data_IF_114151776572
#
_entry.id   IF_114151776572
#
_cell.length_a   1.000
_cell.length_b   1.000
_cell.length_c   1.000
_cell.angle_alpha   90.00
_cell.angle_beta   90.00
_cell.angle_gamma   90.00
#
_symmetry.space_group_name_H-M   'P 1'
#
loop_
_entity.id
_entity.type
_entity.pdbx_description
1 polymer ?
#
# COMPACT_ATOMS: atom_id res chain seq x y z
N UNK A 1 0.21 -4.28 15.18
CA UNK A 1 -0.01 -3.26 14.95
C UNK A 1 -1.10 -3.70 13.41
N UNK A 2 -1.90 -2.97 13.50
CA UNK A 2 -2.87 -3.27 12.23
C UNK A 2 -3.42 -1.51 11.67
N UNK A 3 -2.93 -1.37 10.58
CA UNK A 3 -2.75 -0.09 9.95
C UNK A 3 -3.74 -0.38 7.86
N UNK A 4 -4.77 1.06 8.68
CA UNK A 4 -5.15 1.15 7.14
C UNK A 4 -5.11 2.25 6.29
N UNK A 5 -4.82 2.54 4.67
CA UNK A 5 -4.60 2.83 3.88
C UNK A 5 -5.99 3.39 2.90
N UNK A 6 -6.48 4.29 2.91
CA UNK A 6 -7.54 4.86 2.15
C UNK A 6 -6.42 4.96 0.63
N UNK A 7 -7.24 4.52 -0.23
CA UNK A 7 -7.05 3.88 -1.63
C UNK A 7 -7.74 4.47 -2.58
N UNK A 8 -8.87 5.33 -2.26
CA UNK A 8 -10.09 5.27 -3.44
C UNK A 8 -9.66 6.60 -4.65
N UNK A 9 -8.49 7.11 -4.69
CA UNK A 9 -8.12 7.77 -5.89
C UNK A 9 -6.67 7.08 -6.15
N UNK A 10 -6.14 5.94 -6.19
CA UNK A 10 -5.97 5.20 -7.17
C UNK A 10 -6.49 4.44 -7.90
N UNK A 11 -6.20 4.78 -9.21
CA UNK A 11 -6.82 4.67 -10.44
C UNK A 11 -7.24 3.05 -10.17
N UNK A 12 -8.63 2.66 -10.94
CA UNK A 12 -8.43 0.70 -10.86
C UNK A 12 -7.24 0.77 -11.86
N UNK A 13 -7.01 -0.32 -12.20
CA UNK A 13 -6.01 -0.78 -13.23
C UNK A 13 -4.77 0.07 -13.35
N UNK A 14 -4.76 0.36 -11.94
CA UNK A 14 -3.09 1.52 -12.53
C UNK A 14 -1.92 0.52 -12.32
N UNK A 15 -0.63 0.58 -13.07
CA UNK A 15 0.41 -0.53 -12.72
C UNK A 15 1.19 -0.33 -11.94
N UNK A 16 1.57 -0.03 -10.82
CA UNK A 16 1.95 -0.04 -9.48
C UNK A 16 3.65 0.07 -10.23
N UNK A 17 4.21 0.93 -9.94
CA UNK A 17 5.68 0.75 -10.69
C UNK A 17 6.22 0.42 -8.68
N UNK A 18 5.82 0.88 -7.91
CA UNK A 18 6.88 0.76 -6.42
C UNK A 18 5.44 1.49 -5.49
N UNK A 19 5.31 0.63 -4.36
CA UNK A 19 4.80 0.76 -3.04
C UNK A 19 5.84 0.48 -1.98
N UNK A 20 5.79 1.72 -0.97
CA UNK A 20 6.59 1.17 0.19
C UNK A 20 5.55 2.07 1.09
N UNK A 21 5.61 0.67 2.10
CA UNK A 21 5.16 0.92 3.73
C UNK A 21 6.37 1.47 4.47
N UNK A 22 6.55 2.73 5.12
CA UNK A 22 7.23 3.62 5.93
C UNK A 22 7.03 3.69 7.32
N UNK A 23 8.03 3.39 7.78
CA UNK A 23 7.57 3.41 9.34
C UNK A 23 9.10 4.36 9.82
N UNK A 24 8.60 4.98 11.36
CA UNK A 24 9.33 5.71 12.11
C UNK A 24 9.34 4.30 13.53
N UNK A 25 10.70 4.09 13.72
CA UNK A 25 10.92 3.07 14.75
C UNK A 25 12.18 4.04 15.82
N UNK A 26 11.77 4.21 16.73
CA UNK A 26 12.89 5.03 17.83
C UNK A 26 12.52 5.04 19.11
N UNK A 27 12.00 4.08 19.53
CA UNK A 27 12.13 4.20 21.17
C UNK A 27 11.55 2.20 21.43
N UNK A 28 12.57 1.29 21.85
CA UNK A 28 11.80 0.43 22.16
C UNK A 28 12.20 -0.15 23.48
N UNK A 29 11.42 -0.62 24.08
CA UNK A 29 11.84 -1.10 25.89
C UNK A 29 13.05 -2.39 25.93
N UNK A 30 13.03 -3.05 25.08
CA UNK A 30 14.36 -4.30 25.25
C UNK A 30 15.30 -3.95 24.12
N UNK A 31 16.58 -4.12 24.41
CA UNK A 31 17.83 -3.72 23.86
C UNK A 31 17.73 -4.80 22.91
N UNK A 32 18.23 -5.21 21.75
CA UNK A 32 18.24 -6.45 20.60
C UNK A 32 17.67 -5.99 19.56
N UNK A 33 17.66 -6.82 18.98
CA UNK A 33 17.10 -6.65 17.30
C UNK A 33 16.07 -8.14 17.07
N UNK A 34 15.20 -8.19 16.04
CA UNK A 34 14.37 -9.02 15.88
C UNK A 34 13.74 -9.10 14.40
N UNK A 35 12.61 -9.99 13.70
CA UNK A 35 12.12 -9.33 12.41
C UNK A 35 10.67 -9.00 12.45
N UNK A 36 10.14 -7.99 11.94
CA UNK A 36 8.98 -7.34 11.57
C UNK A 36 8.36 -7.81 10.18
N UNK A 37 7.34 -8.30 10.12
CA UNK A 37 7.00 -8.64 9.15
C UNK A 37 5.76 -7.70 8.55
N UNK A 38 5.68 -7.58 7.59
CA UNK A 38 4.19 -6.86 6.97
C UNK A 38 3.58 -8.08 6.19
N UNK A 39 1.87 -7.79 6.93
CA UNK A 39 0.71 -9.23 6.22
C UNK A 39 -0.54 -8.72 5.64
N UNK A 40 -0.94 -9.18 5.33
CA UNK A 40 -2.52 -8.80 4.07
C UNK A 40 -3.19 -9.06 5.24
N UNK A 41 -3.94 -7.87 5.70
CA UNK A 41 -5.91 -8.38 6.36
C UNK A 41 -6.47 -8.74 5.55
N UNK A 42 -7.29 -9.69 5.99
CA UNK A 42 -8.15 -10.79 5.33
C UNK A 42 -9.59 -10.35 5.52
N UNK A 43 -9.82 -9.41 6.52
CA UNK A 43 -10.88 -9.29 6.75
C UNK A 43 -11.17 -7.89 7.16
N UNK A 44 -12.18 -7.25 7.26
CA UNK A 44 -12.85 -5.48 7.57
C UNK A 44 -12.92 -5.60 8.64
N UNK A 45 -12.09 -4.87 9.36
CA UNK A 45 -11.70 -4.68 11.37
C UNK A 45 -12.36 -3.02 11.32
N UNK A 46 -12.60 -2.69 12.83
CA UNK A 46 -12.88 -1.35 13.47
C UNK A 46 -12.17 -1.36 14.53
N UNK A 47 -11.06 0.11 14.82
CA UNK A 47 -10.79 0.33 16.24
C UNK A 47 -12.08 0.70 17.45
N UNK A 48 -11.63 0.56 18.33
CA UNK A 48 -10.93 -0.57 18.72
C UNK A 48 -11.40 -2.01 18.98
N UNK A 49 -10.81 -2.93 18.80
CA UNK A 49 -11.30 -4.52 18.79
C UNK A 49 -10.69 -5.57 19.89
N UNK A 50 -10.91 -6.51 20.50
CA UNK A 50 -10.38 -6.99 21.66
C UNK A 50 -9.67 -8.03 20.62
N UNK A 51 -8.61 -8.35 21.20
CA UNK A 51 -7.13 -9.20 20.33
C UNK A 51 -7.83 -10.41 19.95
N UNK A 52 -8.84 -10.89 20.70
CA UNK A 52 -9.06 -12.40 20.92
C UNK A 52 -9.99 -12.60 19.49
N UNK A 53 -10.41 -11.74 18.96
CA UNK A 53 -11.68 -11.14 17.82
C UNK A 53 -10.68 -10.16 17.04
N UNK A 54 -9.61 -10.15 16.90
CA UNK A 54 -9.05 -9.93 15.43
C UNK A 54 -9.18 -10.50 14.02
N UNK A 55 -9.14 -8.94 13.06
CA UNK A 55 -9.47 -9.67 11.28
C UNK A 55 -8.29 -10.87 11.21
N UNK A 56 -8.82 -11.94 10.67
CA UNK A 56 -7.67 -13.14 9.85
C UNK A 56 -6.63 -12.34 9.02
N UNK A 57 -5.86 -12.72 9.26
CA UNK A 57 -4.45 -12.17 8.12
C UNK A 57 -3.85 -13.36 7.26
N UNK A 58 -3.03 -12.75 6.44
CA UNK A 58 -2.57 -13.97 5.41
C UNK A 58 -1.26 -14.62 6.57
N UNK A 59 -0.82 -15.53 6.77
CA UNK A 59 0.28 -16.45 7.40
C UNK A 59 1.43 -16.06 6.95
N UNK A 60 1.75 -16.15 5.92
CA UNK A 60 2.72 -15.95 4.79
C UNK A 60 3.30 -13.86 4.92
N UNK A 61 4.18 -13.43 4.99
CA UNK A 61 4.66 -12.27 4.96
C UNK A 61 4.50 -11.75 4.24
N UNK A 62 4.70 -10.43 3.01
CA UNK A 62 4.76 -9.76 2.05
C UNK A 62 5.95 -9.35 2.36
N UNK A 63 6.38 -8.97 3.24
CA UNK A 63 7.91 -8.60 3.10
C UNK A 63 8.29 -8.58 4.80
N UNK A 64 9.91 -8.86 5.26
CA UNK A 64 10.36 -8.74 6.31
C UNK A 64 11.21 -8.45 6.33
N UNK A 65 11.71 -7.58 7.74
CA UNK A 65 13.34 -7.05 7.94
C UNK A 65 13.80 -7.33 9.25
N UNK A 66 14.75 -7.74 9.45
CA UNK A 66 15.40 -7.49 10.77
C UNK A 66 15.90 -6.10 11.33
N UNK A 67 15.19 -5.78 12.51
CA UNK A 67 15.29 -4.43 12.64
C UNK A 67 15.91 -4.42 14.50
N UNK A 68 16.79 -3.27 14.46
CA UNK A 68 17.00 -3.21 15.82
C UNK A 68 16.25 -2.06 16.68
N UNK A 69 16.36 -1.64 17.61
CA UNK A 69 15.67 -0.36 19.17
C UNK A 69 15.27 0.78 18.66
N UNK A 70 16.36 0.73 17.76
CA UNK A 70 16.70 2.52 17.10
C UNK A 70 16.81 2.69 15.69
N UNK A 71 16.16 2.29 14.91
CA UNK A 71 16.18 2.33 13.54
C UNK A 71 16.48 3.65 12.67
N UNK A 72 15.34 4.30 13.17
CA UNK A 72 14.82 5.65 12.51
C UNK A 72 13.49 4.98 11.15
N UNK A 73 13.57 5.88 10.28
CA UNK A 73 12.49 5.13 9.17
C UNK A 73 13.19 3.83 8.23
N UNK A 74 12.16 3.37 7.90
CA UNK A 74 11.99 1.61 7.80
C UNK A 74 11.21 1.71 6.54
N UNK A 75 11.17 0.89 5.64
CA UNK A 75 11.00 0.83 4.77
C UNK A 75 10.19 -0.73 4.34
N UNK A 76 9.08 -1.07 4.07
CA UNK A 76 9.22 -2.84 3.35
C UNK A 76 8.30 -2.46 1.87
N UNK A 77 9.10 -3.13 0.78
CA UNK A 77 7.83 -2.90 -0.79
C UNK A 77 6.90 -4.00 -0.27
N UNK A 78 5.65 -3.27 -0.45
CA UNK A 78 4.56 -4.17 -0.89
C UNK A 78 3.78 -3.88 -2.20
N UNK A 79 4.36 -3.30 -2.83
CA UNK A 79 4.26 -3.10 -4.45
C UNK A 79 2.93 -4.28 -4.94
N UNK A 80 2.99 -5.63 -4.77
CA UNK A 80 2.44 -6.85 -4.92
C UNK A 80 0.91 -7.01 -4.10
N UNK A 81 0.96 -6.60 -2.86
CA UNK A 81 -0.30 -6.51 -2.74
C UNK A 81 -0.94 -5.17 -2.89
N UNK A 82 -0.30 -3.95 -3.40
CA UNK A 82 -0.90 -2.90 -4.00
C UNK A 82 -1.61 -2.73 -5.51
N UNK A 83 -0.53 -3.62 -6.14
CA UNK A 83 -0.90 -3.88 -7.35
C UNK A 83 -2.35 -4.76 -7.34
N UNK A 84 -2.71 -5.94 -6.35
CA UNK A 84 -3.97 -6.10 -6.36
C UNK A 84 -5.26 -5.87 -5.92
N UNK A 85 -4.59 -4.49 -4.97
CA UNK A 85 -5.87 -3.84 -4.69
C UNK A 85 -6.14 -2.78 -6.44
N UNK A 86 -5.39 -2.20 -6.76
CA UNK A 86 -5.43 -1.48 -8.10
C UNK A 86 -5.86 -2.44 -9.10
N UNK A 87 -5.97 -4.13 -8.99
CA UNK A 87 -6.89 -5.17 -9.69
C UNK A 87 -7.80 -5.02 -9.19
N UNK A 88 -8.68 -4.63 -8.47
CA UNK A 88 -9.40 -5.11 -7.54
C UNK A 88 -10.28 -5.75 -6.56
N UNK A 89 -9.24 -6.22 -5.82
CA UNK A 89 -8.83 -7.00 -4.60
C UNK A 89 -9.54 -5.97 -3.42
N UNK A 90 -10.31 -6.55 -2.52
CA UNK A 90 -10.54 -5.46 -1.43
C UNK A 90 -9.49 -5.21 -0.60
N UNK A 91 -9.44 -3.74 -0.02
CA UNK A 91 -8.06 -3.31 1.02
C UNK A 91 -8.74 -3.32 2.21
N UNK A 92 -8.60 -4.40 2.81
CA UNK A 92 -8.44 -4.17 4.10
C UNK A 92 -7.35 -4.30 5.61
N UNK A 93 -6.34 -3.66 4.79
CA UNK A 93 -4.95 -2.55 4.91
C UNK A 93 -4.20 -4.26 5.40
N UNK A 94 -3.45 -3.84 6.67
CA UNK A 94 -1.95 -4.10 6.59
C UNK A 94 -1.83 -4.52 8.26
N UNK A 95 -0.81 -5.87 8.34
CA UNK A 95 -0.95 -6.45 9.83
C UNK A 95 0.86 -5.97 10.13
N UNK A 96 1.36 -5.86 11.18
CA UNK A 96 2.57 -5.18 11.69
C UNK A 96 2.82 -5.91 12.88
N UNK A 97 3.67 -7.56 12.61
CA UNK A 97 3.78 -8.37 13.57
C UNK A 97 5.44 -9.25 13.01
N UNK A 98 5.62 -10.14 14.15
CA UNK A 98 6.93 -10.66 14.67
C UNK A 98 7.09 -11.32 13.25
N UNK A 99 7.73 -11.84 12.44
CA UNK A 99 8.12 -12.57 11.21
C UNK A 99 9.00 -13.80 11.92
N UNK A 100 9.10 -15.18 11.44
CA UNK A 100 8.32 -15.36 10.02
C UNK A 100 6.71 -15.77 10.27
N UNK A 101 6.89 -15.87 11.93
CA UNK A 101 5.38 -16.04 12.37
C UNK A 101 4.83 -14.94 13.06
N UNK A 102 3.40 -14.31 13.11
CA UNK A 102 2.87 -12.98 13.52
C UNK A 102 2.96 -13.58 15.33
N UNK A 103 2.69 -14.63 15.80
CA UNK A 103 1.79 -15.09 16.54
C UNK A 103 3.10 -15.33 18.19
N UNK A 104 4.03 -15.57 17.32
CA UNK A 104 5.10 -15.74 18.76
C UNK A 104 6.16 -14.50 19.37
N UNK A 105 5.52 -13.41 19.57
CA UNK A 105 6.82 -12.06 19.35
C UNK A 105 5.79 -11.44 20.74
N UNK A 106 6.23 -11.50 21.56
CA UNK A 106 6.36 -10.50 22.19
C UNK A 106 6.54 -9.08 21.95
N UNK A 107 5.56 -8.02 21.87
CA UNK A 107 5.69 -7.07 21.19
C UNK A 107 5.91 -5.88 20.57
N UNK A 108 5.91 -6.48 19.57
CA UNK A 108 5.94 -5.87 18.31
C UNK A 108 5.02 -4.58 17.40
N UNK A 109 4.22 -4.78 18.39
CA UNK A 109 3.30 -3.43 18.27
C UNK A 109 3.57 -2.22 18.77
N UNK A 110 4.70 -1.93 18.74
CA UNK A 110 5.23 -0.67 18.77
C UNK A 110 5.73 0.34 17.30
N UNK A 111 5.42 -0.29 16.45
CA UNK A 111 5.45 -0.12 15.22
C UNK A 111 4.95 1.15 14.84
N UNK A 112 4.14 2.23 15.19
CA UNK A 112 3.22 3.35 15.40
C UNK A 112 3.32 4.48 16.67
N UNK A 113 4.25 4.79 17.37
CA UNK A 113 4.95 5.59 18.07
C UNK A 113 4.24 7.01 17.69
N UNK A 114 4.16 7.16 16.18
CA UNK A 114 2.86 8.64 16.23
C UNK A 114 1.46 8.48 16.04
N UNK A 115 0.99 7.15 16.11
CA UNK A 115 -0.56 7.01 16.43
C UNK A 115 -0.63 7.12 17.90
N UNK A 116 0.16 7.28 18.63
CA UNK A 116 -0.17 7.53 20.30
C UNK A 116 -0.60 8.69 20.50
N UNK A 117 -1.41 8.86 21.30
CA UNK A 117 -1.82 10.35 21.72
C UNK A 117 -0.65 11.60 21.93
N UNK A 118 -0.07 11.25 22.55
CA UNK A 118 1.79 11.82 22.73
C UNK A 118 2.96 11.41 21.56
N UNK A 119 2.43 10.82 20.70
CA UNK A 119 3.80 10.64 19.64
C UNK A 119 3.24 12.02 18.46
N UNK A 120 4.63 11.91 17.56
CA UNK A 120 4.72 13.27 16.77
C UNK A 120 4.21 12.95 15.58
N UNK A 121 3.31 13.69 15.12
CA UNK A 121 2.41 13.43 14.06
C UNK A 121 3.32 13.37 12.90
N UNK A 122 4.51 14.33 13.15
CA UNK A 122 5.64 13.72 11.25
C UNK A 122 6.00 12.45 11.48
N UNK A 123 5.73 11.52 12.34
CA UNK A 123 6.53 10.08 12.83
C UNK A 123 5.06 9.38 12.36
N UNK A 124 4.09 9.59 11.57
CA UNK A 124 3.13 8.69 11.56
C UNK A 124 3.44 7.58 10.45
N UNK A 125 2.83 6.45 10.34
CA UNK A 125 3.43 5.74 9.11
C UNK A 125 2.55 6.39 7.72
N UNK A 126 3.22 5.62 6.80
CA UNK A 126 2.96 6.42 5.38
C UNK A 126 2.98 5.44 4.51
N UNK A 127 2.20 5.09 3.37
CA UNK A 127 2.31 4.52 2.25
C UNK A 127 2.78 5.10 0.94
N UNK A 128 4.04 5.04 0.43
CA UNK A 128 4.03 5.95 -0.83
C UNK A 128 4.02 4.90 -1.88
N UNK A 129 3.63 5.50 -3.16
CA UNK A 129 2.65 4.58 -4.22
C UNK A 129 3.37 5.58 -5.37
N UNK A 130 4.07 4.43 -6.13
CA UNK A 130 4.41 5.14 -7.36
C UNK A 130 3.58 4.44 -8.51
N UNK A 131 3.26 4.46 -9.33
CA UNK A 131 1.74 4.06 -10.51
C UNK A 131 1.96 4.86 -11.48
N UNK A 132 1.58 4.44 -12.77
CA UNK A 132 1.30 4.81 -14.01
C UNK A 132 0.02 4.37 -14.39
N UNK A 133 -1.13 5.09 -14.64
CA UNK A 133 -2.65 5.34 -14.83
C UNK A 133 -2.85 3.98 -16.22
N UNK A 134 -4.01 3.15 -15.59
CA UNK A 134 -4.08 2.43 -16.63
C UNK A 134 -4.40 3.25 -18.40
N UNK A 135 -4.03 2.66 -18.88
CA UNK A 135 -3.82 3.28 -20.63
C UNK A 135 -5.52 2.89 -20.86
N UNK A 136 -6.13 4.15 -21.04
CA UNK A 136 -7.76 4.21 -21.75
C UNK A 136 -7.39 3.66 -22.89
N UNK A 137 -8.22 2.37 -23.36
CA UNK A 137 -8.27 1.86 -24.56
C UNK A 137 -8.38 2.51 -25.36
N UNK A 138 -8.02 2.72 -27.01
CA UNK A 138 -8.48 3.22 -27.97
C UNK A 138 -10.05 3.43 -28.16
N UNK A 139 -10.88 4.29 -28.36
CA UNK A 139 -11.75 4.49 -28.50
C UNK A 139 -12.18 3.10 -30.05
N UNK A 140 -13.22 2.38 -29.83
CA UNK A 140 -13.84 1.88 -31.00
C UNK A 140 -13.84 2.34 -32.18
N UNK A 141 -12.98 2.20 -32.92
CA UNK A 141 -13.17 2.57 -34.38
C UNK A 141 -14.51 2.49 -34.86
N UNK A 142 -15.44 3.15 -34.94
CA UNK A 142 -16.75 2.84 -36.01
C UNK A 142 -16.90 3.69 -36.84
N UNK A 143 -16.40 2.63 -38.06
CA UNK A 143 -16.41 2.41 -39.62
C UNK A 143 -17.80 3.54 -40.03
N UNK A 144 -18.30 4.61 -40.13
CA UNK A 144 -19.37 5.51 -39.82
C UNK A 144 -19.32 4.87 -41.67
N UNK A 145 -20.69 4.66 -42.04
CA UNK A 145 -21.15 4.38 -43.78
C UNK A 145 -21.37 5.39 -44.37
N UNK A 146 -20.56 6.01 -44.37
CA UNK A 146 -19.82 7.36 -45.56
C UNK A 146 -18.50 7.33 -45.92
N UNK A 147 -17.84 6.60 -45.18
CA UNK A 147 -16.02 6.99 -45.24
C UNK A 147 -16.00 5.89 -46.54
N UNK A 148 -16.32 5.64 -47.73
CA UNK A 148 -16.19 5.37 -48.90
C UNK A 148 -15.74 6.23 -49.73
N UNK A 149 -15.19 7.64 -49.51
CA UNK A 149 -14.36 8.46 -50.46
C UNK A 149 -13.29 9.26 -49.60
N UNK A 150 -12.54 9.38 -50.46
CA UNK A 150 -11.14 10.25 -49.64
C UNK A 150 -10.09 9.83 -48.85
N UNK A 151 -9.63 9.18 -49.49
CA UNK A 151 -7.46 9.52 -49.12
C UNK A 151 -7.16 10.50 -49.25
N UNK A 152 -7.34 11.27 -47.94
CA UNK A 152 -6.13 11.98 -46.97
C UNK A 152 -6.62 12.69 -46.14
N UNK A 153 -4.98 12.18 -44.98
CA UNK A 153 -4.96 13.43 -43.96
C UNK A 153 -6.05 13.05 -42.74
N UNK A 154 -5.79 12.12 -41.98
CA UNK A 154 -5.46 12.81 -40.17
C UNK A 154 -5.24 11.65 -39.80
N UNK A 155 -3.92 11.90 -39.18
CA UNK A 155 -2.96 11.05 -38.01
C UNK A 155 -3.49 11.97 -37.23
N UNK A 156 -4.36 11.77 -35.84
CA UNK A 156 -4.61 12.16 -34.99
C UNK A 156 -3.55 11.42 -34.12
N UNK A 157 -2.54 12.28 -33.69
CA UNK A 157 -1.68 11.84 -32.58
C UNK A 157 -1.79 12.37 -31.47
N UNK A 158 -2.71 11.51 -30.75
CA UNK A 158 -3.13 11.56 -29.07
C UNK A 158 -1.74 11.60 -28.56
N UNK A 159 -0.90 12.24 -28.04
CA UNK A 159 0.05 12.20 -27.29
C UNK A 159 -0.44 12.33 -25.92
N UNK A 160 -0.95 10.94 -25.33
CA UNK A 160 -1.16 10.25 -24.10
C UNK A 160 0.79 10.41 -23.51
N UNK A 161 0.88 11.63 -22.56
CA UNK A 161 1.35 11.82 -21.56
C UNK A 161 1.09 10.77 -20.65
N UNK A 162 1.92 9.70 -20.66
CA UNK A 162 1.58 8.46 -19.40
C UNK A 162 2.87 9.31 -18.54
N UNK A 163 2.80 10.26 -17.81
CA UNK A 163 3.94 10.66 -17.00
C UNK A 163 3.77 9.27 -15.55
N UNK A 164 4.89 9.28 -14.99
CA UNK A 164 4.64 8.30 -13.33
C UNK A 164 3.92 9.56 -11.86
N UNK A 165 2.86 8.81 -11.88
CA UNK A 165 2.76 9.61 -10.46
C UNK A 165 2.71 8.87 -9.28
N UNK A 166 3.19 9.65 -8.05
CA UNK A 166 3.71 9.46 -6.93
C UNK A 166 2.53 10.16 -6.08
N UNK A 167 2.18 9.14 -5.07
CA UNK A 167 1.12 9.49 -3.94
C UNK A 167 1.30 8.99 -2.54
N UNK A 168 1.77 9.83 -1.33
CA UNK A 168 1.93 9.05 -0.13
C UNK A 168 0.54 9.37 0.92
N UNK A 169 0.56 8.21 1.60
CA UNK A 169 -0.74 8.14 1.93
C UNK A 169 -0.57 7.90 3.84
N UNK A 170 -1.62 7.99 4.61
CA UNK A 170 -1.35 8.08 6.39
C UNK A 170 -2.43 7.51 6.80
N UNK A 171 -2.61 6.98 7.26
CA UNK A 171 -3.31 5.81 7.91
C UNK A 171 -4.80 7.10 8.71
N UNK A 172 -5.57 7.00 8.84
CA UNK A 172 -6.90 7.83 9.40
C UNK A 172 -6.56 7.74 10.86
N UNK A 173 -6.50 8.45 11.81
CA UNK A 173 -6.27 9.57 13.15
C UNK A 173 -7.31 8.56 13.88
#
# INVERSE_FOLDING_TARGET
>A
SFLYFPLDDLPRQAQVQSALLELYVDDWPFAGSGSLGVYRVQAAWTEPFDWAAQPSTEAAAIAAQTLTSSEGWVSWDVAPLVQSWADGAPNYGLMLAAAPQPETGIGWAAAARGRLAEGDPALLPRLTIVYEPAQAAPPPIVPEPSTLLLLTGAVSTLALYAGWQIKTRRPPT
#
